data_IF_692115064590
#
_entry.id   IF_692115064590
#
_cell.length_a   1.000
_cell.length_b   1.000
_cell.length_c   1.000
_cell.angle_alpha   90.00
_cell.angle_beta   90.00
_cell.angle_gamma   90.00
#
_symmetry.space_group_name_H-M   'P 1'
#
loop_
_entity.id
_entity.type
_entity.pdbx_description
1 polymer ?
#
# COMPACT_ATOMS: atom_id res chain seq x y z
N UNK A 1 -6.83 8.47 -12.31
CA UNK A 1 -5.73 10.14 -12.47
C UNK A 1 -6.07 10.67 -10.78
N UNK A 2 -7.08 9.95 -10.19
CA UNK A 2 -7.33 10.35 -8.99
C UNK A 2 -6.21 9.93 -7.67
N UNK A 3 -5.73 8.83 -8.02
CA UNK A 3 -4.32 8.58 -7.03
C UNK A 3 -2.95 9.26 -7.22
N UNK A 4 -2.45 9.12 -8.35
CA UNK A 4 -1.48 10.41 -8.46
C UNK A 4 -1.11 11.49 -7.76
N UNK A 5 -2.53 12.24 -7.71
CA UNK A 5 -3.00 13.73 -7.26
C UNK A 5 -3.34 13.32 -5.72
N UNK A 6 -3.62 12.43 -4.89
CA UNK A 6 -3.63 12.12 -3.83
C UNK A 6 -2.55 11.96 -3.57
N UNK A 7 -1.77 11.15 -4.24
CA UNK A 7 -0.13 10.87 -3.12
C UNK A 7 0.97 11.77 -3.41
N UNK A 8 1.01 12.65 -4.37
CA UNK A 8 0.96 13.94 -4.69
C UNK A 8 1.18 14.97 -3.72
N UNK A 9 -0.09 15.22 -3.13
CA UNK A 9 -0.48 15.88 -2.29
C UNK A 9 0.18 15.41 -0.31
N UNK A 10 0.30 14.17 -0.53
CA UNK A 10 1.52 13.33 0.38
C UNK A 10 2.42 13.42 0.60
N UNK A 11 3.13 13.26 -0.32
CA UNK A 11 4.49 13.88 -1.00
C UNK A 11 5.18 15.19 -0.79
N UNK A 12 4.04 15.91 -0.58
CA UNK A 12 3.96 17.57 -0.21
C UNK A 12 3.84 17.91 0.99
N UNK A 13 3.48 16.41 2.22
CA UNK A 13 3.73 16.90 3.31
C UNK A 13 5.17 16.31 4.02
N UNK A 14 5.80 15.55 3.24
CA UNK A 14 7.12 14.80 3.56
C UNK A 14 8.72 16.13 3.30
N UNK A 15 9.50 16.20 4.50
CA UNK A 15 10.53 16.68 4.24
C UNK A 15 11.46 16.56 3.20
N UNK A 16 11.94 16.97 2.56
CA UNK A 16 13.08 16.87 1.75
C UNK A 16 13.83 15.75 1.73
N UNK A 17 14.21 15.03 3.15
CA UNK A 17 15.33 14.33 3.76
C UNK A 17 14.00 12.91 3.55
N UNK A 18 13.04 12.38 4.12
CA UNK A 18 12.49 11.66 3.79
C UNK A 18 11.63 11.33 1.93
N UNK A 19 11.77 12.76 1.52
CA UNK A 19 11.95 12.47 -0.48
C UNK A 19 12.55 11.91 -1.28
N UNK A 20 13.81 12.59 0.01
CA UNK A 20 15.57 11.74 -0.89
C UNK A 20 15.46 10.05 -0.29
N UNK A 21 14.98 9.71 0.87
CA UNK A 21 15.20 8.66 1.57
C UNK A 21 13.93 7.00 0.60
N UNK A 22 12.85 8.15 0.12
CA UNK A 22 12.00 7.29 -0.53
C UNK A 22 12.69 7.26 -2.36
N UNK A 23 13.11 8.22 -2.22
CA UNK A 23 13.52 7.97 -4.21
C UNK A 23 14.60 7.30 -4.32
N UNK A 24 15.33 6.87 -3.09
CA UNK A 24 16.42 5.64 -3.21
C UNK A 24 16.11 4.48 -2.86
N UNK A 25 15.07 4.62 -1.71
CA UNK A 25 14.66 3.05 -1.16
C UNK A 25 13.67 1.96 -2.42
N UNK A 26 12.92 3.26 -3.24
CA UNK A 26 12.28 2.56 -4.22
C UNK A 26 12.64 2.52 -6.14
N UNK A 27 14.70 3.23 -6.18
CA UNK A 27 15.23 2.84 -6.78
C UNK A 27 14.59 3.66 -8.24
N UNK A 28 14.33 4.85 -7.59
CA UNK A 28 13.44 5.64 -8.89
C UNK A 28 14.40 6.88 -9.30
N UNK A 29 14.67 6.68 -11.01
CA UNK A 29 15.70 7.72 -11.19
C UNK A 29 15.34 9.36 -11.39
N UNK A 30 15.99 10.01 -10.07
CA UNK A 30 15.52 11.83 -9.98
C UNK A 30 15.89 12.60 -11.06
N UNK A 31 16.45 11.51 -11.90
CA UNK A 31 17.04 12.73 -13.32
C UNK A 31 15.16 12.84 -14.48
N UNK A 32 14.57 11.88 -14.08
CA UNK A 32 13.73 11.74 -14.66
C UNK A 32 11.88 12.44 -14.17
N UNK A 33 12.07 12.71 -12.92
CA UNK A 33 11.33 13.72 -12.40
C UNK A 33 11.41 14.76 -11.90
N UNK A 34 10.21 15.94 -12.76
CA UNK A 34 10.34 17.43 -12.88
C UNK A 34 9.55 17.84 -11.56
N UNK A 35 8.64 17.28 -11.00
CA UNK A 35 8.08 17.54 -9.86
C UNK A 35 7.14 16.34 -9.41
N UNK A 36 6.48 16.38 -8.27
CA UNK A 36 5.77 15.68 -7.40
C UNK A 36 5.10 14.96 -8.09
N UNK A 37 4.16 15.27 -8.79
CA UNK A 37 3.17 14.18 -9.60
C UNK A 37 4.16 13.35 -10.58
N UNK A 38 5.33 13.69 -11.01
CA UNK A 38 5.81 12.48 -11.93
C UNK A 38 6.64 11.48 -10.59
N UNK A 39 7.30 12.17 -9.68
CA UNK A 39 7.44 11.30 -8.41
C UNK A 39 6.48 10.27 -7.95
N UNK A 40 4.76 10.87 -8.19
CA UNK A 40 3.83 10.14 -7.55
C UNK A 40 3.36 9.13 -8.78
N UNK A 41 2.99 9.57 -10.08
CA UNK A 41 3.15 8.76 -10.91
C UNK A 41 4.52 7.55 -11.55
N UNK A 42 5.67 7.83 -11.07
CA UNK A 42 6.85 7.04 -10.91
C UNK A 42 6.98 5.87 -10.10
N UNK A 43 6.35 6.28 -8.64
CA UNK A 43 5.92 5.19 -7.59
C UNK A 43 4.84 4.39 -7.83
N UNK A 44 4.12 4.89 -8.76
CA UNK A 44 2.52 3.53 -9.08
C UNK A 44 3.17 3.18 -10.30
N UNK A 45 4.30 3.19 -10.69
CA UNK A 45 4.56 2.12 -11.86
C UNK A 45 4.14 0.44 -11.25
N UNK A 46 4.35 -0.19 -12.44
CA UNK A 46 3.99 -1.85 -11.99
C UNK A 46 5.35 -2.39 -11.32
N UNK A 47 6.53 -1.94 -11.54
CA UNK A 47 7.89 -2.13 -11.21
C UNK A 47 8.01 -1.42 -9.59
N UNK A 48 7.81 -0.28 -9.62
CA UNK A 48 7.78 0.01 -8.23
C UNK A 48 7.03 -0.10 -6.91
N UNK A 49 5.79 -0.63 -7.68
CA UNK A 49 4.90 -0.86 -6.63
C UNK A 49 5.13 -2.57 -6.30
N UNK A 50 6.01 -3.37 -7.04
CA UNK A 50 6.30 -4.90 -7.23
C UNK A 50 7.37 -4.44 -6.07
N UNK A 51 8.22 -3.85 -6.15
CA UNK A 51 9.64 -3.85 -5.13
C UNK A 51 8.86 -3.25 -4.11
N UNK A 52 8.09 -2.36 -3.85
CA UNK A 52 7.68 -2.07 -2.55
C UNK A 52 7.04 -3.24 -1.45
N UNK A 53 6.23 -3.90 -2.57
CA UNK A 53 5.57 -5.16 -2.14
C UNK A 53 6.36 -6.13 -1.32
N UNK A 54 7.77 -6.30 -2.11
CA UNK A 54 8.83 -6.91 -1.58
C UNK A 54 9.55 -7.06 -0.31
N UNK A 55 9.03 -5.48 -0.28
CA UNK A 55 9.87 -5.12 1.49
C UNK A 55 8.39 -5.20 2.69
N UNK A 56 7.18 -5.51 2.26
CA UNK A 56 6.72 -5.86 3.51
C UNK A 56 6.54 -7.22 3.47
N UNK A 57 6.56 -7.93 4.87
CA UNK A 57 6.00 -9.01 5.54
C UNK A 57 4.70 -9.60 5.14
N UNK A 58 4.54 -10.89 5.26
CA UNK A 58 3.27 -11.54 4.61
C UNK A 58 2.17 -11.41 5.34
N UNK A 59 2.05 -10.27 6.94
CA UNK A 59 1.07 -10.00 7.46
C UNK A 59 0.50 -8.39 6.64
N UNK A 60 1.48 -7.71 6.78
CA UNK A 60 1.39 -6.13 5.62
C UNK A 60 0.75 -6.27 4.28
N UNK A 61 1.16 -7.60 3.77
CA UNK A 61 0.74 -8.14 2.18
C UNK A 61 -0.69 -8.62 2.68
N UNK A 62 -0.66 -9.36 3.40
CA UNK A 62 -2.57 -10.19 3.48
C UNK A 62 -3.61 -8.48 4.24
N UNK A 63 -3.13 -7.67 4.61
CA UNK A 63 -3.88 -7.13 5.58
C UNK A 63 -4.18 -5.92 4.05
N UNK A 64 -3.50 -5.38 3.05
CA UNK A 64 -3.61 -4.43 1.97
C UNK A 64 -4.06 -5.49 0.79
N UNK A 65 -4.32 -6.58 0.64
CA UNK A 65 -4.96 -7.44 0.05
C UNK A 65 -6.50 -7.84 0.25
N UNK A 66 -6.75 -8.04 1.17
CA UNK A 66 -7.78 -8.20 1.88
C UNK A 66 -8.63 -6.50 2.07
N UNK A 67 -7.65 -5.65 2.20
CA UNK A 67 -8.43 -4.22 1.90
C UNK A 67 -8.76 -3.68 0.38
N UNK A 68 -8.01 -4.08 -0.30
CA UNK A 68 -7.86 -3.94 -2.08
C UNK A 68 -9.42 -4.79 -1.88
N UNK A 69 -9.60 -6.14 -1.73
CA UNK A 69 -10.72 -6.94 -1.82
C UNK A 69 -11.84 -6.44 -1.13
N UNK A 70 -11.94 -5.58 0.12
CA UNK A 70 -12.94 -4.84 0.54
C UNK A 70 -13.30 -3.71 0.17
N UNK A 71 -12.51 -2.84 -1.13
CA UNK A 71 -12.74 -1.95 -1.96
C UNK A 71 -12.07 -0.89 -1.37
N UNK A 72 -10.80 -0.81 -0.17
CA UNK A 72 -10.19 0.05 -0.15
C UNK A 72 -9.19 1.05 -1.47
N UNK A 73 -9.84 0.82 -2.56
CA UNK A 73 -9.49 1.51 -3.51
C UNK A 73 -10.01 2.93 -4.11
N UNK A 74 -11.23 2.45 -3.20
CA UNK A 74 -12.36 3.26 -3.98
C UNK A 74 -12.62 4.46 -2.45
N UNK A 75 -12.65 3.50 -1.24
CA UNK A 75 -13.32 4.22 0.36
C UNK A 75 -12.57 3.77 0.93
N UNK A 76 -12.33 4.36 2.04
CA UNK A 76 -11.67 4.19 3.28
C UNK A 76 -12.45 2.73 3.87
N UNK A 77 -11.42 1.86 4.85
CA UNK A 77 -12.34 0.00 4.80
C UNK A 77 -11.32 0.83 6.54
N UNK A 78 -12.52 0.24 7.38
CA UNK A 78 -12.23 0.17 8.84
C UNK A 78 -11.65 -1.22 8.79
N UNK A 79 -10.57 -1.33 9.83
CA UNK A 79 -9.40 -1.82 10.71
C UNK A 79 -9.97 -3.46 11.09
N UNK A 80 -11.16 -3.12 11.86
CA UNK A 80 -11.98 -4.01 12.33
C UNK A 80 -12.58 -5.35 11.20
N UNK A 81 -13.46 -4.07 9.87
CA UNK A 81 -13.30 -4.66 9.32
C UNK A 81 -12.32 -5.47 8.03
N UNK A 82 -11.36 -4.95 8.29
CA UNK A 82 -9.63 -6.23 7.75
C UNK A 82 -10.22 -6.81 8.67
N UNK A 83 -9.91 -7.27 9.95
CA UNK A 83 -9.66 -7.81 10.62
C UNK A 83 -10.68 -9.07 10.42
N UNK A 84 -12.07 -8.78 10.95
CA UNK A 84 -12.96 -9.74 10.59
C UNK A 84 -12.80 -10.53 9.14
N UNK A 85 -12.22 -9.79 7.88
CA UNK A 85 -12.92 -10.84 6.88
C UNK A 85 -11.30 -11.27 6.97
N UNK A 86 -10.16 -11.29 7.67
CA UNK A 86 -8.72 -11.98 7.31
C UNK A 86 -9.22 -13.39 8.17
N UNK A 87 -9.76 -13.18 9.55
CA UNK A 87 -10.46 -14.33 10.39
C UNK A 87 -11.06 -14.64 9.68
N UNK A 88 -12.04 -14.61 8.66
CA UNK A 88 -12.85 -15.29 7.85
C UNK A 88 -12.01 -16.42 6.57
N UNK A 89 -11.13 -15.73 6.56
CA UNK A 89 -10.62 -16.27 5.59
C UNK A 89 -9.24 -17.11 5.99
N UNK A 90 -8.31 -17.00 6.42
CA UNK A 90 -7.87 -18.18 7.61
C UNK A 90 -8.13 -18.90 8.15
N UNK A 91 -9.44 -18.91 8.57
CA UNK A 91 -10.00 -19.75 9.70
C UNK A 91 -9.52 -19.67 10.80
N UNK A 92 -8.75 -18.90 11.00
CA UNK A 92 -7.94 -18.64 12.37
C UNK A 92 -8.83 -17.49 13.33
N UNK A 93 -8.16 -17.70 14.71
CA UNK A 93 -8.63 -16.75 15.65
C UNK A 93 -8.25 -15.32 15.18
N UNK A 94 -9.44 -14.20 15.77
CA UNK A 94 -9.23 -12.79 14.62
C UNK A 94 -7.77 -12.19 15.46
N UNK A 95 -6.87 -11.58 14.95
CA UNK A 95 -5.78 -11.02 14.49
C UNK A 95 -6.03 -10.11 15.93
N UNK A 96 -4.61 -9.92 17.06
CA UNK A 96 -4.67 -8.82 18.05
C UNK A 96 -4.56 -7.30 17.28
N UNK A 97 -5.57 -6.57 17.62
CA UNK A 97 -5.72 -5.16 17.11
C UNK A 97 -4.36 -4.11 16.62
N UNK A 98 -3.83 -4.10 17.79
CA UNK A 98 -2.37 -3.93 17.88
C UNK A 98 -1.61 -4.54 17.09
N UNK A 99 -1.36 -5.60 16.66
CA UNK A 99 -0.89 -6.69 15.76
C UNK A 99 -1.37 -6.28 13.86
N UNK A 100 -2.73 -5.98 13.52
CA UNK A 100 -3.14 -5.56 12.46
C UNK A 100 -2.74 -3.87 12.36
N UNK A 101 -3.06 -2.99 13.35
CA UNK A 101 -2.16 -1.54 12.77
C UNK A 101 -1.29 -1.40 12.50
N UNK A 102 -0.46 -2.33 13.57
CA UNK A 102 1.14 -2.65 12.78
C UNK A 102 1.09 -2.69 11.65
N UNK A 103 0.40 -3.64 11.23
CA UNK A 103 0.14 -4.19 9.88
C UNK A 103 0.13 -3.54 8.90
N UNK A 104 -0.80 -2.89 9.25
CA UNK A 104 -1.56 -1.32 8.67
C UNK A 104 -0.70 -0.30 7.91
N UNK A 105 0.30 -0.04 9.35
CA UNK A 105 1.12 1.03 9.24
C UNK A 105 2.63 0.67 8.57
N UNK A 106 2.93 -0.12 8.73
CA UNK A 106 4.15 -0.60 7.78
C UNK A 106 4.03 -0.52 6.28
N UNK A 107 2.86 -0.86 5.95
CA UNK A 107 2.35 -0.53 4.40
C UNK A 107 2.24 0.65 3.91
N UNK A 108 1.34 1.26 5.25
CA UNK A 108 1.68 2.79 4.91
C UNK A 108 2.66 3.26 4.79
N UNK A 109 3.47 2.92 5.44
CA UNK A 109 4.92 3.56 5.48
C UNK A 109 5.66 3.50 4.74
N UNK A 110 5.14 2.19 3.50
CA UNK A 110 5.53 2.07 1.84
C UNK A 110 4.57 3.17 1.08
N UNK A 111 4.40 3.88 1.26
CA UNK A 111 3.11 4.52 0.49
C UNK A 111 2.03 3.46 -0.39
N UNK A 112 2.30 2.17 -0.33
CA UNK A 112 1.05 1.47 -0.42
C UNK A 112 -0.07 1.42 0.01
N UNK A 113 -0.66 2.26 0.69
CA UNK A 113 -1.54 2.40 1.45
C UNK A 113 -2.07 3.66 2.18
N UNK A 114 -2.55 4.14 2.69
CA UNK A 114 -2.79 5.44 3.80
C UNK A 114 -3.71 4.68 4.61
N UNK A 115 -3.11 4.93 5.89
CA UNK A 115 -4.22 5.08 7.11
C UNK A 115 -4.35 6.24 7.81
N UNK A 116 -5.64 5.92 8.02
CA UNK A 116 -6.20 7.19 8.56
C UNK A 116 -7.37 6.87 10.06
N UNK A 117 -7.82 7.86 10.18
CA UNK A 117 -8.73 7.49 11.35
C UNK A 117 -10.18 7.00 10.90
N UNK A 118 -10.18 7.03 9.59
CA UNK A 118 -11.55 6.39 8.97
C UNK A 118 -11.14 4.79 8.59
N UNK A 119 -9.86 4.49 8.31
CA UNK A 119 -9.31 3.33 8.32
C UNK A 119 -7.86 3.16 6.94
N UNK A 120 -8.52 1.89 6.16
CA UNK A 120 -7.01 1.76 5.41
C UNK A 120 -7.91 2.11 4.00
N UNK A 121 -6.64 3.18 2.97
CA UNK A 121 -7.08 3.07 1.52
C UNK A 121 -5.86 2.50 0.56
N UNK A 122 -6.16 2.14 -0.22
CA UNK A 122 -4.97 1.73 -0.96
C UNK A 122 -5.03 2.37 -2.85
N UNK A 123 -3.89 2.06 -3.55
CA UNK A 123 -4.34 2.48 -4.88
C UNK A 123 -4.56 1.43 -5.85
N UNK A 124 -5.21 1.74 -6.97
CA UNK A 124 -6.01 0.62 -8.13
C UNK A 124 -4.77 0.05 -8.77
N UNK A 125 -3.52 0.59 -8.42
CA UNK A 125 -2.41 0.10 -8.95
C UNK A 125 -1.59 -1.18 -7.99
N UNK A 126 -2.29 -1.04 -6.73
CA UNK A 126 -1.39 -1.99 -5.77
C UNK A 126 -2.41 -3.26 -5.62
N UNK A 127 -4.08 -2.40 -6.49
CA UNK A 127 -4.85 -3.88 -6.00
C UNK A 127 -4.57 -4.89 -7.23
N UNK A 128 -4.24 -4.25 -8.38
CA UNK A 128 -3.84 -4.65 -9.69
C UNK A 128 -2.62 -5.81 -9.84
N UNK A 129 -1.33 -5.48 -9.14
CA UNK A 129 -0.58 -5.79 -8.71
C UNK A 129 -0.82 -7.56 -7.48
N UNK A 130 -1.35 -7.11 -6.75
CA UNK A 130 -2.00 -7.92 -5.79
C UNK A 130 -2.82 -9.29 -6.56
N UNK A 131 -3.69 -8.61 -7.43
CA UNK A 131 -4.59 -9.92 -7.99
C UNK A 131 -3.63 -10.38 -9.19
N UNK A 132 -2.39 -9.72 -9.70
CA UNK A 132 -1.75 -10.78 -10.57
C UNK A 132 -0.72 -11.68 -9.55
N UNK A 133 -0.61 -11.49 -8.54
CA UNK A 133 0.35 -12.47 -7.91
C UNK A 133 -0.21 -14.08 -7.77
N UNK A 134 -1.62 -14.09 -7.68
CA UNK A 134 -1.84 -16.31 -7.66
C UNK A 134 -1.68 -16.51 -8.87
N UNK A 135 -1.45 -15.65 -9.74
CA UNK A 135 -1.16 -16.28 -11.51
C UNK A 135 0.35 -16.33 -11.47
N UNK A 136 1.27 -15.34 -10.47
CA UNK A 136 2.86 -15.58 -10.56
C UNK A 136 3.37 -16.79 -9.76
N UNK A 137 2.13 -17.28 -9.02
CA UNK A 137 3.00 -18.80 -8.17
C UNK A 137 3.00 -18.54 -6.64
N UNK A 138 3.02 -16.92 -6.26
CA UNK A 138 3.71 -16.07 -5.40
C UNK A 138 1.95 -16.31 -4.41
N UNK A 139 2.29 -16.48 -3.12
CA UNK A 139 1.36 -16.46 -2.57
C UNK A 139 0.09 -15.23 -2.52
N UNK A 140 -0.69 -15.72 -3.36
CA UNK A 140 -2.20 -14.40 -2.65
C UNK A 140 -2.72 -14.71 -1.43
N UNK A 141 -3.16 -14.20 -1.22
CA UNK A 141 -4.00 -13.78 0.20
C UNK A 141 -4.99 -14.96 0.31
#
# INVERSE_FOLDING_TARGET
MTDALALAARLRALDDAALAALVRDRGIDAARVADLFDLADALLTPEAVARAMEQLDRMALAVLAIAAEEGATTQPVGLDAVRDALSRRSGEDPLDPAGLADAARRAADTLLAVVDDKGITTHPEVAAALAAWPAAGLPGA
#
